data_IF_686770779747
#
_entry.id   IF_686770779747
#
_cell.length_a   1.000
_cell.length_b   1.000
_cell.length_c   1.000
_cell.angle_alpha   90.00
_cell.angle_beta   90.00
_cell.angle_gamma   90.00
#
_symmetry.space_group_name_H-M   'P 1'
#
loop_
_entity.id
_entity.type
_entity.pdbx_description
1 polymer ?
#
# COMPACT_ATOMS: atom_id res chain seq x y z
N UNK A 1 13.20 -16.70 5.06
CA UNK A 1 13.19 -15.94 5.49
C UNK A 1 12.78 -15.18 4.46
N UNK A 2 11.01 -14.53 4.20
CA UNK A 2 10.83 -13.98 3.13
C UNK A 2 10.88 -12.37 3.70
N UNK A 3 11.76 -11.37 2.75
CA UNK A 3 12.20 -10.54 3.11
C UNK A 3 10.50 -9.35 2.08
N UNK A 4 9.53 -9.49 3.03
CA UNK A 4 8.07 -8.62 2.06
C UNK A 4 8.87 -7.15 2.60
N UNK A 5 8.76 -7.13 1.36
CA UNK A 5 8.96 -5.62 1.20
C UNK A 5 8.00 -4.72 1.31
N UNK A 6 7.53 -4.34 2.23
CA UNK A 6 5.95 -4.17 2.82
C UNK A 6 5.32 -2.88 2.15
N UNK A 7 6.13 -1.73 2.33
CA UNK A 7 5.83 -0.78 1.56
C UNK A 7 7.21 0.27 0.90
N UNK A 8 7.24 -0.07 -0.49
CA UNK A 8 8.61 0.31 -1.47
C UNK A 8 7.42 1.77 -1.73
N UNK A 9 7.92 2.89 -1.08
CA UNK A 9 7.32 4.15 -1.37
C UNK A 9 8.36 4.23 -2.45
N UNK A 10 8.27 5.28 -3.70
CA UNK A 10 9.17 6.03 -4.08
C UNK A 10 9.72 7.18 -3.14
N UNK A 11 11.04 6.97 -2.46
CA UNK A 11 11.42 7.84 -1.35
C UNK A 11 11.06 9.64 -1.24
N UNK A 12 10.02 10.21 -0.24
CA UNK A 12 9.49 11.66 -1.11
C UNK A 12 7.65 11.49 -1.47
N UNK A 13 7.87 10.10 -1.51
CA UNK A 13 6.28 9.99 -1.42
C UNK A 13 5.27 10.81 -0.44
N UNK A 14 4.26 11.63 -0.78
CA UNK A 14 3.54 12.28 0.19
C UNK A 14 2.12 11.40 0.61
N UNK A 15 2.49 10.21 -0.19
CA UNK A 15 1.04 9.77 0.22
C UNK A 15 1.55 7.90 -0.17
N UNK A 16 1.22 6.60 0.46
CA UNK A 16 1.49 5.66 0.05
C UNK A 16 0.20 4.79 -0.76
N UNK A 17 0.20 4.21 -2.04
CA UNK A 17 -0.28 3.50 -2.80
C UNK A 17 -1.23 2.19 -2.47
N UNK A 18 -2.26 2.37 -2.19
CA UNK A 18 -2.45 1.03 -1.26
C UNK A 18 -3.73 0.74 -2.64
N UNK A 19 -4.64 -0.11 -2.50
CA UNK A 19 -5.97 -0.82 -3.10
C UNK A 19 -7.62 -0.97 -1.70
N UNK A 20 -8.44 -0.89 -2.44
CA UNK A 20 -9.52 -0.92 -1.74
C UNK A 20 -10.12 -2.45 -1.90
N UNK A 21 -9.49 -2.88 -0.95
CA UNK A 21 -10.06 -4.58 -0.95
C UNK A 21 -11.30 -5.32 -0.67
N UNK A 22 -12.02 -4.31 -0.23
CA UNK A 22 -13.84 -4.52 0.33
C UNK A 22 -14.20 -4.08 -0.67
N UNK A 23 -14.11 -3.78 -2.09
CA UNK A 23 -14.12 -3.20 -3.33
C UNK A 23 -14.00 -4.46 -4.56
N UNK A 24 -13.65 -5.12 -4.50
CA UNK A 24 -12.99 -6.08 -4.98
C UNK A 24 -13.11 -7.60 -4.83
N UNK A 25 -13.45 -8.56 -5.88
CA UNK A 25 -12.76 -9.80 -5.10
C UNK A 25 -11.80 -10.27 -5.01
N UNK A 26 -11.18 -11.12 -4.72
CA UNK A 26 -9.60 -11.41 -4.05
C UNK A 26 -8.87 -11.95 -5.83
N UNK A 27 -9.94 -12.63 -6.26
CA UNK A 27 -9.61 -12.22 -7.93
C UNK A 27 -8.83 -11.30 -9.08
N UNK A 28 -10.00 -10.29 -8.87
CA UNK A 28 -9.52 -9.70 -9.06
C UNK A 28 -8.39 -8.06 -9.16
N UNK A 29 -8.13 -8.27 -7.71
CA UNK A 29 -7.51 -8.09 -7.23
C UNK A 29 -5.72 -8.70 -7.49
N UNK A 30 -5.70 -9.75 -7.43
CA UNK A 30 -4.67 -10.92 -7.95
C UNK A 30 -4.52 -10.89 -9.22
N UNK A 31 -5.09 -10.24 -9.81
CA UNK A 31 -5.35 -9.91 -11.70
C UNK A 31 -4.17 -8.56 -11.41
N UNK A 32 -4.60 -7.88 -10.85
CA UNK A 32 -4.47 -6.57 -11.00
C UNK A 32 -2.87 -6.55 -10.40
N UNK A 33 -2.89 -7.14 -8.88
CA UNK A 33 -1.61 -7.15 -8.46
C UNK A 33 -0.37 -7.56 -9.55
N UNK A 34 -0.63 -8.70 -9.79
CA UNK A 34 0.41 -9.47 -11.01
C UNK A 34 0.64 -8.76 -12.12
N UNK A 35 -0.42 -8.03 -12.69
CA UNK A 35 -0.21 -6.67 -13.98
C UNK A 35 0.93 -6.06 -13.25
N UNK A 36 0.66 -5.49 -11.95
CA UNK A 36 1.80 -4.01 -11.53
C UNK A 36 3.06 -4.94 -10.85
N UNK A 37 3.27 -6.09 -10.58
CA UNK A 37 4.55 -7.03 -9.94
C UNK A 37 5.04 -7.20 -11.45
N UNK A 38 4.32 -7.47 -12.82
CA UNK A 38 5.13 -7.62 -14.29
C UNK A 38 5.69 -6.59 -14.57
N UNK A 39 4.95 -5.32 -14.44
CA UNK A 39 5.06 -3.70 -15.34
C UNK A 39 6.37 -3.27 -13.93
N UNK A 40 7.00 -3.47 -13.02
CA UNK A 40 8.01 -2.99 -12.26
C UNK A 40 9.04 -3.56 -12.73
N UNK A 41 10.25 -2.49 -12.98
CA UNK A 41 11.94 -2.28 -13.10
C UNK A 41 12.73 -2.92 -12.05
N UNK A 42 13.46 -4.08 -11.83
CA UNK A 42 13.07 -4.90 -12.19
C UNK A 42 11.53 -5.64 -11.97
N UNK A 43 10.73 -6.42 -12.30
CA UNK A 43 9.42 -7.38 -12.31
C UNK A 43 9.50 -8.10 -11.45
N UNK A 44 8.51 -8.21 -10.49
CA UNK A 44 8.52 -8.70 -8.83
C UNK A 44 7.67 -9.95 -9.47
N UNK A 45 7.94 -10.99 -8.47
CA UNK A 45 6.20 -11.93 -8.09
C UNK A 45 5.89 -10.86 -7.03
N UNK A 46 4.07 -11.09 -7.01
CA UNK A 46 3.34 -11.13 -6.00
C UNK A 46 3.13 -11.89 -5.23
N UNK A 47 3.23 -11.92 -4.18
CA UNK A 47 2.73 -13.11 -3.12
C UNK A 47 1.31 -13.01 -2.38
N UNK A 48 0.69 -11.86 -2.07
CA UNK A 48 -0.54 -11.68 -1.63
C UNK A 48 -0.62 -9.97 -1.26
N UNK A 49 -1.44 -9.69 0.07
CA UNK A 49 -1.59 -8.31 0.77
C UNK A 49 -1.21 -8.17 1.78
N UNK A 50 -0.59 -7.31 2.47
CA UNK A 50 -1.05 -6.92 3.48
C UNK A 50 -1.67 -5.97 3.96
N UNK A 51 -3.22 -6.43 4.19
CA UNK A 51 -4.30 -5.34 4.39
C UNK A 51 -4.69 -4.82 5.90
N UNK A 52 -4.58 -3.77 5.70
CA UNK A 52 -5.50 -2.95 6.95
C UNK A 52 -6.75 -2.33 7.10
N UNK A 53 -7.37 -2.27 7.70
CA UNK A 53 -8.68 -1.37 7.86
C UNK A 53 -8.26 -0.13 7.93
N UNK A 54 -9.32 0.76 7.16
CA UNK A 54 -9.37 2.16 7.18
C UNK A 54 -9.15 2.79 8.41
N UNK A 55 -9.76 2.13 9.75
CA UNK A 55 -9.25 2.88 10.83
C UNK A 55 -7.95 2.96 11.12
N UNK A 56 -7.21 1.63 11.63
CA UNK A 56 -6.06 1.39 11.69
C UNK A 56 -5.32 2.51 10.54
N UNK A 57 -5.71 2.19 8.88
CA UNK A 57 -4.89 3.09 8.20
C UNK A 57 -4.71 5.07 8.62
N UNK A 58 -6.07 5.17 9.04
CA UNK A 58 -6.10 6.57 9.60
C UNK A 58 -5.76 7.17 10.97
N UNK A 59 -4.43 6.45 11.47
CA UNK A 59 -4.32 6.56 12.82
C UNK A 59 -3.30 7.76 12.66
N UNK A 60 -2.70 8.46 13.84
CA UNK A 60 -1.39 9.28 13.60
C UNK A 60 -2.08 10.33 12.50
N UNK A 61 -3.24 10.72 12.49
CA UNK A 61 -3.51 12.11 11.64
C UNK A 61 -3.72 11.31 10.33
N UNK A 62 -3.47 10.53 9.99
CA UNK A 62 -3.43 10.00 8.73
C UNK A 62 -4.63 9.86 7.63
N UNK A 63 -4.86 10.71 6.48
CA UNK A 63 -6.17 10.71 5.35
C UNK A 63 -6.63 9.25 4.80
N UNK A 64 -7.45 8.74 4.96
CA UNK A 64 -7.36 7.37 3.46
C UNK A 64 -8.55 8.45 2.35
N UNK A 65 -7.98 8.35 1.17
CA UNK A 65 -8.59 9.18 0.07
C UNK A 65 -8.76 7.83 -1.31
N UNK A 66 -10.12 7.65 -1.23
CA UNK A 66 -10.46 7.30 -2.99
C UNK A 66 -9.70 8.42 -4.21
N UNK A 67 -8.84 7.41 -4.96
CA UNK A 67 -8.15 8.13 -6.16
C UNK A 67 -8.06 7.03 -7.18
N UNK A 68 -8.83 7.19 -7.61
CA UNK A 68 -8.56 5.90 -8.77
C UNK A 68 -8.55 6.46 -9.95
N UNK A 69 -7.77 5.13 -10.22
CA UNK A 69 -6.25 5.14 -11.72
C UNK A 69 -7.12 4.54 -12.33
N UNK A 70 -7.11 4.75 -14.19
CA UNK A 70 -7.03 4.41 -15.33
C UNK A 70 -6.81 3.34 -15.42
N UNK A 71 -5.86 2.32 -14.60
CA UNK A 71 -5.48 0.39 -14.73
C UNK A 71 -6.25 0.14 -13.45
N UNK A 72 -6.84 0.72 -12.53
CA UNK A 72 -7.23 0.31 -10.49
C UNK A 72 -8.03 1.44 -10.70
N UNK A 73 -9.53 0.63 -10.46
CA UNK A 73 -10.49 1.98 -9.95
C UNK A 73 -10.72 2.11 -8.51
N UNK A 74 -10.40 0.91 -8.04
CA UNK A 74 -10.24 -0.05 -6.18
C UNK A 74 -9.03 1.03 -5.85
N UNK A 75 -7.95 2.01 -6.34
CA UNK A 75 -6.69 2.79 -5.89
C UNK A 75 -7.17 3.55 -5.15
N UNK A 76 -6.65 4.19 -3.83
CA UNK A 76 -7.01 4.68 -2.93
C UNK A 76 -4.93 5.37 -2.19
N UNK A 77 -5.23 6.34 -1.95
CA UNK A 77 -4.55 7.17 -0.66
C UNK A 77 -4.22 7.03 0.50
N UNK A 78 -2.90 6.24 1.05
CA UNK A 78 -2.62 6.83 2.81
C UNK A 78 -1.67 8.34 3.01
N UNK A 79 -2.34 9.12 2.87
CA UNK A 79 -1.56 10.48 3.29
C UNK A 79 -1.26 10.45 4.40
N UNK A 80 0.15 10.42 4.72
CA UNK A 80 0.82 10.59 5.61
C UNK A 80 1.08 12.06 6.72
N UNK A 81 0.62 13.02 5.88
CA UNK A 81 0.31 14.61 6.47
C UNK A 81 1.73 14.60 7.00
N UNK A 82 2.60 14.62 6.90
CA UNK A 82 4.20 14.95 7.32
C UNK A 82 4.55 16.01 6.86
N UNK A 83 5.22 17.04 7.53
CA UNK A 83 5.96 18.51 7.24
C UNK A 83 7.18 18.67 7.60
N UNK A 84 8.10 19.03 6.70
CA UNK A 84 9.15 18.72 7.46
C UNK A 84 10.82 18.27 7.25
N UNK A 85 11.72 18.67 7.32
CA UNK A 85 13.00 17.95 6.72
C UNK A 85 13.31 16.51 7.39
N UNK A 86 12.82 16.08 8.46
CA UNK A 86 12.69 14.94 8.93
C UNK A 86 11.82 14.05 7.97
N UNK A 87 11.07 14.07 6.75
CA UNK A 87 10.02 13.77 6.17
C UNK A 87 9.81 12.16 5.93
N UNK A 88 11.13 11.72 5.80
CA UNK A 88 12.15 10.87 5.40
C UNK A 88 11.86 9.31 6.76
N UNK A 89 12.26 9.56 7.16
CA UNK A 89 12.32 8.84 8.76
C UNK A 89 10.74 8.78 9.24
N UNK A 90 10.30 9.56 9.55
CA UNK A 90 9.05 9.67 9.81
C UNK A 90 7.80 8.95 8.41
N UNK A 91 8.33 8.99 7.36
CA UNK A 91 7.72 8.21 6.50
C UNK A 91 8.22 6.39 6.70
N UNK A 92 9.45 6.32 6.83
CA UNK A 92 9.81 5.20 7.22
C UNK A 92 8.87 3.99 8.50
N UNK A 93 8.87 5.12 9.36
CA UNK A 93 8.14 4.65 10.67
C UNK A 93 7.01 4.28 10.52
N UNK A 94 5.95 5.18 9.68
CA UNK A 94 4.65 5.17 9.23
C UNK A 94 4.41 4.05 8.37
N UNK A 95 5.17 3.50 7.52
CA UNK A 95 4.84 2.14 6.70
C UNK A 95 5.56 1.17 7.64
N UNK A 96 6.31 1.47 8.41
CA UNK A 96 6.49 0.55 9.26
C UNK A 96 5.38 -0.12 10.38
N UNK A 97 4.80 0.98 10.80
CA UNK A 97 3.70 0.43 11.81
C UNK A 97 2.71 -0.03 11.05
N UNK A 98 1.95 0.75 10.04
CA UNK A 98 0.98 -0.13 8.77
C UNK A 98 1.43 -1.84 8.75
N UNK A 99 2.78 -1.83 8.56
CA UNK A 99 3.06 -3.14 8.09
C UNK A 99 2.83 -4.16 9.63
N UNK A 100 3.14 -3.54 10.18
CA UNK A 100 2.98 -4.45 11.91
C UNK A 100 1.46 -4.36 12.08
N UNK A 101 0.33 -3.96 12.20
CA UNK A 101 -0.82 -3.74 11.89
C UNK A 101 -1.64 -4.42 11.17
N UNK A 102 -0.83 -4.83 9.55
CA UNK A 102 -1.46 -5.36 8.46
C UNK A 102 -1.71 -6.97 8.37
N UNK A 103 -2.81 -7.74 8.42
CA UNK A 103 -2.91 -8.73 8.38
C UNK A 103 -3.07 -9.37 6.56
N UNK A 104 -1.53 -10.36 6.41
CA UNK A 104 -1.41 -10.91 5.28
C UNK A 104 -2.60 -11.91 4.89
N UNK A 105 -2.91 -11.69 3.13
CA UNK A 105 -4.04 -11.99 2.90
C UNK A 105 -2.86 -12.93 1.46
N UNK A 106 -3.29 -14.52 1.29
CA UNK A 106 -2.35 -14.78 0.19
C UNK A 106 -2.99 -14.95 -0.87
N UNK A 107 -2.80 -15.04 -1.59
CA UNK A 107 -2.88 -15.41 -3.40
C UNK A 107 -4.19 -16.65 -3.20
N UNK A 108 -4.92 -16.40 -3.86
CA UNK A 108 -5.98 -17.89 -4.59
C UNK A 108 -5.20 -18.31 -5.60
#
# INVERSE_FOLDING_TARGET
MIIRDVFLEAVEAPSLSVDRMDHATLDEMAVLGRKRAKNRKPPRQLHGWAVITVRKAASNRRTVEATPQPDNIYHADIFLNIVGDEARDQQKGHATELAARSRWLDLP
#
